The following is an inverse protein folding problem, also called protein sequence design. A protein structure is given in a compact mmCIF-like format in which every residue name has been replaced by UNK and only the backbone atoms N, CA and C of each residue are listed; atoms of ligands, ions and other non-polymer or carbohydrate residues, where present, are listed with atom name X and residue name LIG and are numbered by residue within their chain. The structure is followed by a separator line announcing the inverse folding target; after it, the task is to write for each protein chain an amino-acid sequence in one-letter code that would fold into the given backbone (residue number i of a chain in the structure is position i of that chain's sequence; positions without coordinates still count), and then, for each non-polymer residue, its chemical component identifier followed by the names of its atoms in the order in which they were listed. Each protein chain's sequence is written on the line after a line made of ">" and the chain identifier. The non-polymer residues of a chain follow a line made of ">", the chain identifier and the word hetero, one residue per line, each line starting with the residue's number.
data_IF_296409338024
#
_entry.id   IF_296409338024
#
_cell.length_a   1.000
_cell.length_b   1.000
_cell.length_c   1.000
_cell.angle_alpha   90.00
_cell.angle_beta   90.00
_cell.angle_gamma   90.00
#
_symmetry.space_group_name_H-M   'P 1'
#
loop_
_entity.id
_entity.type
_entity.pdbx_description
1 polymer ?
#
# COMPACT_ATOMS: atom_id res chain seq x y z
N UNK A 1 15.83 -18.69 -49.60
CA UNK A 1 15.06 -17.25 -49.43
C UNK A 1 14.02 -17.32 -49.51
N UNK A 2 12.93 -17.46 -48.17
CA UNK A 2 11.34 -17.75 -48.29
C UNK A 2 10.81 -16.81 -47.65
N UNK A 3 10.19 -15.57 -48.32
CA UNK A 3 9.88 -14.02 -47.94
C UNK A 3 8.26 -15.07 -46.95
N UNK A 4 8.29 -14.30 -45.81
CA UNK A 4 6.50 -15.17 -45.37
C UNK A 4 5.85 -13.25 -45.75
N UNK A 5 4.45 -13.33 -46.37
CA UNK A 5 3.93 -12.73 -46.50
C UNK A 5 3.02 -12.20 -45.34
N UNK A 6 2.69 -11.10 -45.51
CA UNK A 6 1.70 -10.55 -44.59
C UNK A 6 0.31 -10.45 -44.52
N UNK A 7 -0.82 -11.15 -44.27
CA UNK A 7 -1.92 -11.03 -44.66
C UNK A 7 -3.15 -10.59 -43.58
N UNK A 8 -3.77 -9.47 -44.20
CA UNK A 8 -4.82 -9.15 -43.73
C UNK A 8 -4.98 -8.74 -42.18
N UNK A 9 -4.63 -7.14 -42.69
CA UNK A 9 -5.56 -5.95 -42.06
C UNK A 9 -7.24 -5.83 -42.05
N UNK A 10 -7.95 -6.34 -41.46
CA UNK A 10 -9.45 -5.90 -41.19
C UNK A 10 -9.50 -5.43 -40.19
N UNK A 11 -9.14 -4.10 -39.99
CA UNK A 11 -9.82 -3.33 -39.18
C UNK A 11 -11.16 -3.33 -39.63
N UNK A 12 -11.99 -3.44 -39.14
CA UNK A 12 -13.74 -2.87 -39.70
C UNK A 12 -13.94 -1.28 -39.32
N UNK A 13 -14.83 -0.76 -40.51
CA UNK A 13 -14.94 0.65 -40.27
C UNK A 13 -16.01 0.62 -38.90
N UNK A 14 -15.41 1.28 -37.94
CA UNK A 14 -16.24 1.66 -36.68
C UNK A 14 -17.40 2.56 -37.12
N UNK A 15 -18.44 1.67 -36.79
CA UNK A 15 -19.72 2.35 -36.68
C UNK A 15 -19.66 4.30 -35.97
N UNK A 16 -21.01 4.75 -36.05
CA UNK A 16 -20.49 6.04 -35.63
C UNK A 16 -20.97 5.81 -34.32
N UNK A 17 -20.47 6.56 -33.07
CA UNK A 17 -20.52 6.17 -31.54
C UNK A 17 -21.64 7.36 -31.31
N UNK A 18 -22.79 6.80 -31.19
CA UNK A 18 -23.87 7.86 -30.40
C UNK A 18 -23.83 8.57 -29.25
N UNK A 19 -24.47 9.28 -29.12
CA UNK A 19 -24.48 10.14 -27.71
C UNK A 19 -24.87 9.46 -26.22
N UNK A 20 -24.99 7.99 -26.36
CA UNK A 20 -24.96 7.10 -25.43
C UNK A 20 -23.53 7.00 -24.30
N UNK A 21 -22.28 8.57 -24.52
CA UNK A 21 -21.12 8.56 -23.36
C UNK A 21 -21.76 9.45 -22.78
N UNK A 22 -22.95 9.84 -22.35
CA UNK A 22 -22.94 10.75 -20.89
C UNK A 22 -23.18 9.95 -19.87
N UNK A 23 -21.60 9.11 -19.69
CA UNK A 23 -21.44 8.38 -18.34
C UNK A 23 -22.16 9.22 -17.14
N UNK A 24 -22.68 8.83 -16.46
CA UNK A 24 -23.13 9.70 -14.93
C UNK A 24 -21.29 9.99 -14.38
N UNK A 25 -21.51 10.92 -13.57
CA UNK A 25 -19.95 10.92 -12.93
C UNK A 25 -19.89 9.58 -11.93
N UNK A 26 -18.62 9.04 -12.18
CA UNK A 26 -18.56 7.62 -11.25
C UNK A 26 -18.72 7.88 -9.90
N UNK A 27 -19.31 6.88 -8.95
CA UNK A 27 -19.01 7.14 -7.61
C UNK A 27 -18.34 7.71 -6.93
N UNK A 28 -18.25 8.54 -6.04
CA UNK A 28 -17.41 9.32 -5.08
C UNK A 28 -16.32 8.02 -4.63
N UNK A 29 -14.74 7.91 -4.54
CA UNK A 29 -14.08 6.62 -4.53
C UNK A 29 -14.45 6.45 -2.47
N UNK A 30 -14.65 5.31 -2.39
CA UNK A 30 -14.31 4.83 -1.41
C UNK A 30 -13.34 4.84 -0.32
N UNK A 31 -12.94 5.22 0.72
CA UNK A 31 -12.20 5.84 1.81
C UNK A 31 -11.17 4.61 1.24
N UNK A 32 -10.20 5.11 0.78
CA UNK A 32 -8.92 3.76 1.12
C UNK A 32 -8.27 3.68 2.10
N UNK A 33 -7.86 1.94 1.99
CA UNK A 33 -7.28 1.60 2.97
C UNK A 33 -6.27 2.50 3.55
N UNK A 34 -6.23 2.32 4.65
CA UNK A 34 -5.20 3.32 5.08
C UNK A 34 -3.46 2.83 4.90
N UNK A 35 -3.24 3.51 4.11
CA UNK A 35 -1.65 3.10 3.66
C UNK A 35 -1.14 2.69 4.90
N UNK A 36 -0.63 1.29 4.84
CA UNK A 36 -0.41 0.37 6.04
C UNK A 36 1.23 1.34 6.61
N UNK A 37 1.17 1.93 7.82
CA UNK A 37 2.34 1.85 8.90
C UNK A 37 2.04 1.34 10.02
N UNK A 38 3.07 1.06 11.06
CA UNK A 38 2.97 0.54 12.44
C UNK A 38 2.73 1.34 13.31
N UNK A 39 1.51 1.40 13.85
CA UNK A 39 0.81 1.70 15.26
C UNK A 39 1.32 2.67 15.56
N UNK A 40 1.57 3.72 15.81
CA UNK A 40 2.45 4.88 16.70
C UNK A 40 2.11 4.20 18.14
N UNK A 41 1.34 3.48 18.65
CA UNK A 41 0.96 2.52 19.98
C UNK A 41 2.17 1.82 19.63
N UNK A 42 2.72 1.35 18.75
CA UNK A 42 3.96 0.16 19.13
C UNK A 42 5.32 1.01 19.01
N UNK A 43 5.61 1.99 18.68
CA UNK A 43 7.05 3.25 18.98
C UNK A 43 7.80 2.96 20.40
N UNK A 44 6.77 2.70 21.41
CA UNK A 44 7.40 2.78 22.54
C UNK A 44 7.90 1.27 22.97
N UNK A 45 7.61 0.31 22.35
CA UNK A 45 8.33 -0.98 22.45
C UNK A 45 9.78 -1.08 21.46
N UNK A 46 9.79 0.13 20.64
CA UNK A 46 11.11 0.31 19.80
C UNK A 46 12.67 0.92 21.04
N UNK A 47 13.38 0.02 21.54
CA UNK A 47 14.69 0.45 22.07
C UNK A 47 15.27 1.67 21.29
N UNK A 48 15.05 3.05 21.96
CA UNK A 48 15.52 3.74 21.22
C UNK A 48 17.25 3.80 21.15
N UNK A 49 18.19 2.77 21.72
CA UNK A 49 19.54 2.53 21.81
C UNK A 49 20.01 1.64 20.68
N UNK A 50 19.05 0.37 20.50
CA UNK A 50 20.03 -0.37 19.72
C UNK A 50 18.28 -0.65 18.19
N UNK A 51 17.46 -0.34 18.68
CA UNK A 51 16.45 -0.30 17.62
C UNK A 51 15.19 -1.42 17.24
N UNK A 52 15.64 -2.86 18.34
CA UNK A 52 15.18 -3.61 18.61
C UNK A 52 13.81 -3.50 19.57
N UNK A 53 12.44 -4.51 19.18
CA UNK A 53 11.51 -4.24 19.78
C UNK A 53 11.29 -4.90 21.25
N UNK A 54 11.04 -4.64 21.72
CA UNK A 54 10.60 -5.38 23.48
C UNK A 54 9.54 -6.23 22.46
N UNK A 55 9.50 -8.02 24.16
CA UNK A 55 9.37 -9.09 23.17
C UNK A 55 8.01 -8.86 24.25
N UNK A 56 7.92 -7.90 24.93
CA UNK A 56 6.50 -7.72 25.99
C UNK A 56 6.13 -6.17 26.15
N UNK A 57 4.44 -6.11 26.24
CA UNK A 57 4.23 -4.42 26.11
C UNK A 57 3.95 -4.39 27.85
N UNK A 58 4.91 -3.30 28.08
CA UNK A 58 5.08 -2.78 29.54
C UNK A 58 6.49 -3.29 30.24
N UNK A 59 7.81 -4.34 29.04
CA UNK A 59 8.87 -4.32 29.54
C UNK A 59 9.79 -3.21 30.12
N UNK A 60 10.40 -2.22 31.16
CA UNK A 60 11.22 -1.84 31.66
C UNK A 60 12.24 -1.39 31.15
N UNK A 61 13.16 -2.49 30.38
CA UNK A 61 14.29 -2.32 29.87
C UNK A 61 14.40 -3.54 28.71
N UNK A 62 15.25 -3.29 27.80
CA UNK A 62 15.78 -3.97 26.57
C UNK A 62 15.88 -5.38 26.91
N UNK A 63 15.56 -6.67 26.14
CA UNK A 63 16.50 -7.68 26.64
C UNK A 63 17.69 -8.13 25.71
N UNK A 64 17.79 -7.11 24.68
CA UNK A 64 19.00 -6.95 23.79
C UNK A 64 20.70 -6.57 24.93
N UNK A 65 20.06 -5.18 24.39
CA UNK A 65 21.02 -4.57 25.06
C UNK A 65 21.12 -3.64 26.66
N UNK A 66 20.15 -4.01 27.34
CA UNK A 66 19.63 -3.61 28.86
C UNK A 66 19.69 -1.91 28.89
N UNK A 67 18.90 -1.09 27.68
CA UNK A 67 18.72 -0.24 28.10
C UNK A 67 17.43 0.12 28.61
N UNK A 68 16.63 1.46 29.12
CA UNK A 68 15.75 1.58 29.45
C UNK A 68 14.41 1.61 28.38
N UNK A 69 13.61 1.42 28.47
CA UNK A 69 11.93 1.56 27.41
C UNK A 69 11.25 2.68 28.06
N UNK A 70 11.14 3.22 26.83
CA UNK A 70 10.46 4.58 27.20
C UNK A 70 8.71 3.80 27.27
N UNK A 71 8.64 4.45 28.63
CA UNK A 71 7.22 4.73 29.38
C UNK A 71 6.00 4.95 28.13
N UNK A 72 5.19 4.17 28.01
CA UNK A 72 4.44 4.14 26.81
C UNK A 72 3.03 6.05 27.86
N UNK A 73 3.58 5.70 29.10
CA UNK A 73 2.25 7.48 29.66
C UNK A 73 1.14 6.40 30.00
N UNK A 74 0.21 7.07 31.14
CA UNK A 74 -1.24 7.07 31.54
C UNK A 74 -1.87 6.83 30.36
#
# INVERSE_FOLDING_TARGET
>A
MTTHAHGAEVHGPEGPRDCDQMTAPPPAPAPAPAEGGEPACLLHLVCPDCGRLATGRGAPACSHCGSPLPDPGP
#
